data_IF_144369368585
#
_entry.id   IF_144369368585
#
_cell.length_a   1.000
_cell.length_b   1.000
_cell.length_c   1.000
_cell.angle_alpha   90.00
_cell.angle_beta   90.00
_cell.angle_gamma   90.00
#
_symmetry.space_group_name_H-M   'P 1'
#
loop_
_entity.id
_entity.type
_entity.pdbx_description
1 polymer ?
#
# COMPACT_ATOMS: atom_id res chain seq x y z
N UNK A 1 -7.40 17.47 -58.21
CA UNK A 1 -6.51 16.99 -59.60
C UNK A 1 -5.07 17.03 -59.33
N UNK A 2 -4.33 16.09 -58.85
CA UNK A 2 -3.61 15.72 -59.71
C UNK A 2 -1.84 16.05 -59.93
N UNK A 3 -1.20 15.47 -58.78
CA UNK A 3 0.08 15.15 -59.03
C UNK A 3 1.53 15.69 -59.07
N UNK A 4 2.45 15.38 -58.19
CA UNK A 4 3.56 15.47 -58.48
C UNK A 4 4.63 16.53 -58.27
N UNK A 5 5.67 17.02 -57.87
CA UNK A 5 7.09 15.44 -57.72
C UNK A 5 8.10 16.65 -56.84
N UNK A 6 8.80 15.67 -55.94
CA UNK A 6 10.46 15.56 -55.82
C UNK A 6 10.89 15.86 -57.16
N UNK A 7 12.55 16.20 -56.94
CA UNK A 7 13.64 15.74 -56.05
C UNK A 7 14.60 17.07 -56.09
N UNK A 8 15.67 15.88 -55.36
CA UNK A 8 17.50 16.26 -55.30
C UNK A 8 17.21 17.58 -54.61
N UNK A 9 18.81 17.49 -53.51
CA UNK A 9 20.23 16.01 -53.95
C UNK A 9 21.26 16.99 -53.85
N UNK A 10 22.08 16.79 -52.74
CA UNK A 10 23.45 17.40 -52.35
C UNK A 10 24.18 17.22 -50.71
N UNK A 11 24.79 16.20 -50.72
CA UNK A 11 25.74 15.75 -50.99
C UNK A 11 26.97 16.29 -50.69
N UNK A 12 28.03 16.07 -49.58
CA UNK A 12 29.58 15.38 -49.36
C UNK A 12 29.83 17.22 -48.87
N UNK A 13 30.98 16.61 -47.86
CA UNK A 13 32.13 16.16 -47.25
C UNK A 13 32.72 16.85 -46.95
N UNK A 14 33.84 16.27 -46.04
CA UNK A 14 35.02 16.43 -45.51
C UNK A 14 35.70 17.61 -45.18
N UNK A 15 36.51 17.51 -44.14
CA UNK A 15 37.55 16.94 -43.62
C UNK A 15 38.11 17.06 -42.37
N UNK A 16 39.17 15.89 -41.85
CA UNK A 16 39.49 15.82 -40.85
C UNK A 16 40.41 16.48 -39.70
N UNK A 17 40.88 16.30 -38.77
CA UNK A 17 42.09 16.27 -38.34
C UNK A 17 42.69 15.66 -36.60
N UNK A 18 42.96 14.80 -36.71
CA UNK A 18 43.30 14.34 -35.43
C UNK A 18 44.09 14.94 -34.06
N UNK A 19 44.17 14.22 -32.77
CA UNK A 19 45.74 14.24 -32.63
C UNK A 19 45.24 13.13 -31.14
N UNK A 20 46.39 12.64 -30.67
CA UNK A 20 46.14 11.34 -30.49
C UNK A 20 47.08 11.32 -28.94
N UNK A 21 46.54 10.83 -27.86
CA UNK A 21 48.01 10.37 -26.75
C UNK A 21 46.61 10.06 -25.57
N UNK A 22 47.20 9.11 -24.15
CA UNK A 22 48.13 7.93 -24.15
C UNK A 22 47.19 7.14 -23.05
N UNK A 23 47.60 6.14 -22.71
CA UNK A 23 47.76 5.17 -20.97
C UNK A 23 47.62 5.90 -19.81
N UNK A 24 46.32 5.24 -19.36
CA UNK A 24 46.84 4.45 -18.28
C UNK A 24 45.76 3.95 -17.34
N UNK A 25 46.09 2.32 -17.50
CA UNK A 25 44.90 1.60 -16.23
C UNK A 25 45.69 1.17 -15.04
N UNK A 26 44.48 2.08 -13.64
CA UNK A 26 44.87 0.99 -13.04
C UNK A 26 43.72 -0.11 -12.35
N UNK A 27 43.90 -1.08 -12.59
CA UNK A 27 43.96 -2.36 -11.80
C UNK A 27 43.24 -1.98 -10.19
N UNK A 28 42.02 -2.60 -9.99
CA UNK A 28 41.56 -3.87 -9.10
C UNK A 28 41.77 -2.83 -7.59
N UNK A 29 40.94 -2.17 -6.99
CA UNK A 29 40.39 -2.48 -6.03
C UNK A 29 38.73 -2.98 -6.09
N UNK A 30 38.74 -4.67 -5.37
CA UNK A 30 37.93 -4.87 -5.16
C UNK A 30 37.21 -4.20 -3.89
N UNK A 31 35.76 -3.55 -4.30
CA UNK A 31 34.78 -3.50 -3.70
C UNK A 31 34.05 -4.75 -3.34
N UNK A 32 34.56 -5.22 -2.21
CA UNK A 32 33.85 -6.28 -1.19
C UNK A 32 32.71 -5.66 -0.71
N UNK A 33 31.34 -5.23 -1.31
CA UNK A 33 30.54 -4.78 -0.83
C UNK A 33 30.16 -5.85 -0.52
N UNK A 34 29.72 -6.19 0.74
CA UNK A 34 29.27 -7.71 1.55
C UNK A 34 27.71 -7.36 1.39
N UNK A 35 27.29 -7.82 0.17
CA UNK A 35 25.50 -7.53 0.01
C UNK A 35 25.07 -8.64 1.51
N UNK A 36 24.63 -7.25 2.28
CA UNK A 36 23.60 -8.05 3.12
C UNK A 36 22.51 -8.74 2.86
N UNK A 37 22.56 -10.08 3.39
CA UNK A 37 21.74 -10.70 2.82
C UNK A 37 20.34 -10.68 3.33
N UNK A 38 19.65 -9.02 2.76
CA UNK A 38 18.28 -8.69 3.29
C UNK A 38 17.28 -9.88 3.17
N UNK A 39 17.28 -10.05 4.76
CA UNK A 39 15.92 -11.07 5.24
C UNK A 39 15.13 -10.81 4.92
N UNK A 40 13.83 -11.03 4.30
CA UNK A 40 12.75 -10.96 3.53
C UNK A 40 11.78 -10.22 4.56
N UNK A 41 11.39 -8.52 4.28
CA UNK A 41 10.91 -7.87 5.41
C UNK A 41 9.44 -8.36 5.46
N UNK A 42 9.08 -8.52 6.58
CA UNK A 42 7.79 -9.10 7.29
C UNK A 42 7.19 -8.11 7.79
N UNK A 43 5.62 -7.38 7.01
CA UNK A 43 4.84 -6.58 7.25
C UNK A 43 4.45 -7.16 9.52
N UNK A 44 4.77 -6.26 9.69
CA UNK A 44 4.88 -6.04 11.82
C UNK A 44 3.34 -6.55 12.43
N UNK A 45 2.50 -7.22 11.82
CA UNK A 45 1.21 -7.63 12.40
C UNK A 45 1.49 -9.11 13.49
N UNK A 46 1.20 -9.42 14.60
CA UNK A 46 0.99 -9.66 15.90
C UNK A 46 0.04 -11.35 15.15
N UNK A 47 -0.15 -12.13 16.35
CA UNK A 47 -0.98 -13.25 15.63
C UNK A 47 -2.72 -13.24 15.72
N UNK A 48 -2.84 -12.45 16.44
CA UNK A 48 -4.50 -11.80 16.26
C UNK A 48 -4.95 -11.44 15.27
N UNK A 49 -4.09 -10.69 14.22
CA UNK A 49 -4.08 -9.90 13.06
C UNK A 49 -4.45 -10.80 12.22
N UNK A 50 -3.65 -11.55 12.39
CA UNK A 50 -3.48 -12.88 11.05
C UNK A 50 -4.20 -13.80 11.33
N UNK A 51 -4.31 -14.11 12.48
CA UNK A 51 -6.01 -15.38 12.97
C UNK A 51 -7.18 -14.89 12.51
N UNK A 52 -7.25 -13.18 12.66
CA UNK A 52 -8.73 -12.63 12.55
C UNK A 52 -8.86 -12.81 11.00
N UNK A 53 -7.70 -12.06 10.31
CA UNK A 53 -8.01 -12.26 8.87
C UNK A 53 -8.15 -13.60 8.09
N UNK A 54 -7.57 -14.48 9.09
CA UNK A 54 -7.61 -16.06 8.20
C UNK A 54 -9.04 -16.57 8.34
N UNK A 55 -9.41 -16.13 9.81
CA UNK A 55 -10.85 -16.29 10.44
C UNK A 55 -11.91 -16.05 9.18
N UNK A 56 -11.76 -14.48 8.99
CA UNK A 56 -12.53 -14.12 8.02
C UNK A 56 -12.51 -14.71 6.50
N UNK A 57 -11.49 -15.26 5.89
CA UNK A 57 -11.54 -16.20 5.32
C UNK A 57 -11.83 -17.18 5.09
N UNK A 58 -11.60 -17.88 5.96
CA UNK A 58 -12.22 -19.38 6.31
C UNK A 58 -13.61 -19.60 6.46
N UNK A 59 -14.46 -18.19 7.00
CA UNK A 59 -15.84 -18.19 7.10
C UNK A 59 -16.09 -17.39 5.71
N UNK A 60 -15.76 -16.86 5.03
CA UNK A 60 -16.35 -16.55 3.38
C UNK A 60 -14.69 -15.91 2.71
N UNK A 61 -14.54 -16.94 1.75
CA UNK A 61 -13.46 -16.57 0.63
C UNK A 61 -13.72 -15.24 0.07
N UNK A 62 -12.69 -14.88 -0.20
CA UNK A 62 -12.16 -13.57 -1.08
C UNK A 62 -10.96 -13.82 -1.84
N UNK A 63 -11.58 -13.79 -3.45
CA UNK A 63 -9.89 -13.82 -4.33
C UNK A 63 -9.05 -12.54 -4.14
N UNK A 64 -9.51 -11.76 -3.53
CA UNK A 64 -8.76 -10.38 -3.15
C UNK A 64 -7.74 -10.48 -2.49
N UNK A 65 -6.72 -10.48 -2.59
CA UNK A 65 -5.58 -9.89 -1.30
C UNK A 65 -5.60 -9.13 -0.40
N UNK A 66 -5.84 -7.87 -1.04
CA UNK A 66 -5.92 -6.85 0.11
C UNK A 66 -6.89 -6.85 0.48
N UNK A 67 -8.10 -7.64 1.32
CA UNK A 67 -9.23 -7.82 1.76
C UNK A 67 -8.67 -8.10 2.98
N UNK A 68 -7.90 -9.10 2.92
CA UNK A 68 -7.40 -10.11 4.44
C UNK A 68 -6.45 -9.11 4.83
N UNK A 69 -5.26 -8.22 4.31
CA UNK A 69 -4.97 -7.00 4.58
C UNK A 69 -5.59 -6.18 5.12
N UNK A 70 -6.60 -5.54 4.57
CA UNK A 70 -7.43 -4.65 5.37
C UNK A 70 -8.00 -4.95 6.63
N UNK A 71 -8.16 -6.56 6.75
CA UNK A 71 -8.32 -6.88 7.84
C UNK A 71 -7.82 -7.15 9.34
N UNK A 72 -6.39 -7.13 8.86
CA UNK A 72 -5.19 -7.54 9.43
C UNK A 72 -4.87 -6.19 9.95
N UNK A 73 -5.05 -5.18 9.07
CA UNK A 73 -5.30 -3.34 9.69
C UNK A 73 -5.53 -3.10 10.13
N UNK A 74 -7.51 -3.25 10.57
CA UNK A 74 -8.12 -3.39 10.93
C UNK A 74 -7.96 -3.40 12.49
N UNK A 75 -7.54 -4.99 12.61
CA UNK A 75 -7.32 -5.54 13.86
C UNK A 75 -6.21 -4.62 14.64
N UNK A 76 -4.85 -4.76 13.93
CA UNK A 76 -3.66 -4.29 13.99
C UNK A 76 -4.39 -3.01 14.80
N UNK A 77 -4.83 -1.75 14.38
CA UNK A 77 -5.43 -0.43 14.61
C UNK A 77 -6.26 -0.57 16.21
N UNK A 78 -7.54 -1.59 16.27
CA UNK A 78 -8.05 -2.14 17.14
C UNK A 78 -7.20 -2.25 18.38
N UNK A 79 -6.01 -3.26 18.06
CA UNK A 79 -5.07 -3.97 19.20
C UNK A 79 -4.45 -2.76 19.75
N UNK A 80 -4.04 -1.46 19.06
CA UNK A 80 -3.25 -0.22 19.96
C UNK A 80 -4.76 0.76 20.56
N UNK A 81 -5.70 0.25 20.06
CA UNK A 81 -6.95 1.71 20.93
C UNK A 81 -7.20 1.87 20.11
N UNK A 82 -7.34 2.31 18.60
CA UNK A 82 -8.10 3.19 17.91
C UNK A 82 -9.59 2.16 17.60
N UNK A 83 -10.63 2.82 17.33
CA UNK A 83 -11.75 2.59 16.94
C UNK A 83 -11.77 1.52 15.26
N UNK A 84 -11.65 2.32 14.87
CA UNK A 84 -10.85 2.18 13.41
C UNK A 84 -9.66 2.41 12.58
N UNK A 85 -9.84 1.69 11.18
CA UNK A 85 -8.75 2.46 11.07
C UNK A 85 -8.95 3.23 9.64
N UNK A 86 -8.89 4.33 9.50
CA UNK A 86 -8.82 5.60 8.43
C UNK A 86 -8.16 5.28 7.25
N UNK A 87 -8.68 5.02 6.54
CA UNK A 87 -8.16 4.59 4.97
C UNK A 87 -7.78 5.93 4.16
N UNK A 88 -8.05 7.19 4.94
CA UNK A 88 -7.62 8.36 4.21
C UNK A 88 -6.31 8.64 4.69
N UNK A 89 -6.68 8.60 6.16
CA UNK A 89 -4.98 9.12 6.58
C UNK A 89 -4.32 7.77 6.80
N UNK A 90 -4.81 6.81 6.28
CA UNK A 90 -3.52 5.51 5.94
C UNK A 90 -2.40 5.51 4.36
N UNK A 91 -3.69 6.58 3.55
CA UNK A 91 -3.21 6.72 2.26
C UNK A 91 -1.98 7.82 2.55
N UNK A 92 -2.19 9.52 3.52
CA UNK A 92 -1.20 10.37 3.71
C UNK A 92 -0.32 9.69 4.75
N UNK A 93 -0.54 9.48 5.45
CA UNK A 93 0.62 8.99 6.99
C UNK A 93 0.18 7.74 7.22
N UNK A 94 0.68 7.27 6.50
CA UNK A 94 0.55 5.54 7.35
C UNK A 94 1.38 4.94 8.01
N UNK A 95 2.60 5.55 7.88
CA UNK A 95 4.18 5.49 8.96
C UNK A 95 3.54 5.79 10.22
N UNK A 96 2.88 6.91 10.45
CA UNK A 96 2.52 7.84 11.54
C UNK A 96 1.63 6.46 12.02
N UNK A 97 0.48 6.25 11.39
CA UNK A 97 -0.77 6.15 11.62
C UNK A 97 -0.32 4.33 12.10
N UNK A 98 0.38 3.68 11.42
CA UNK A 98 0.31 2.40 11.91
C UNK A 98 1.47 1.94 12.31
N UNK A 99 2.76 3.51 12.52
CA UNK A 99 3.84 3.48 13.52
C UNK A 99 4.69 2.54 13.35
N UNK A 100 4.91 2.02 11.95
CA UNK A 100 5.81 1.30 11.25
C UNK A 100 6.88 1.59 10.73
N UNK A 101 8.22 1.35 10.47
CA UNK A 101 8.95 1.90 9.64
C UNK A 101 8.72 2.34 7.83
N UNK A 102 8.89 3.01 7.46
CA UNK A 102 9.05 3.62 6.22
C UNK A 102 8.82 2.00 4.85
N UNK A 103 9.77 1.25 5.32
CA UNK A 103 9.78 -0.33 4.48
C UNK A 103 8.54 -0.97 4.67
N UNK A 104 8.43 -0.94 5.85
CA UNK A 104 6.71 -2.03 5.71
C UNK A 104 6.06 -0.73 5.29
N UNK A 105 5.61 -0.34 5.19
CA UNK A 105 4.69 0.55 4.86
C UNK A 105 4.57 0.43 3.09
N UNK A 106 5.64 0.70 2.44
CA UNK A 106 6.06 0.46 1.27
C UNK A 106 5.63 -0.81 0.91
N UNK A 107 5.52 -1.94 1.68
CA UNK A 107 4.88 -3.29 1.31
C UNK A 107 3.67 -3.12 1.12
N UNK A 108 3.03 -1.75 1.39
CA UNK A 108 1.24 -2.45 1.13
C UNK A 108 0.87 -1.56 0.15
N UNK A 109 -0.22 -2.40 -0.61
CA UNK A 109 -1.08 -2.04 -1.68
C UNK A 109 -1.29 -0.23 -1.43
N UNK A 110 -1.37 -0.01 -3.00
CA UNK A 110 -1.62 2.19 -2.80
C UNK A 110 -3.28 1.50 -2.80
N UNK A 111 -3.98 0.68 -2.88
CA UNK A 111 -5.39 0.71 -3.98
C UNK A 111 -6.11 0.19 -2.75
N UNK A 112 -5.25 0.13 -1.48
CA UNK A 112 -5.98 -0.22 0.09
C UNK A 112 -7.93 0.40 0.31
N UNK A 113 -8.05 1.78 -0.04
CA UNK A 113 -9.12 2.25 -0.08
C UNK A 113 -10.17 1.47 -1.52
N UNK A 114 -10.23 1.53 -2.49
CA UNK A 114 -10.82 1.05 -3.53
C UNK A 114 -11.32 -0.37 -2.84
N UNK A 115 -10.09 -1.34 -2.64
CA UNK A 115 -10.26 -2.61 -2.12
C UNK A 115 -11.40 -2.87 -1.23
N UNK A 116 -11.51 -1.88 0.44
CA UNK A 116 -12.22 -1.71 0.85
C UNK A 116 -14.13 -1.52 0.93
N UNK A 117 -14.18 -0.97 -0.22
CA UNK A 117 -15.44 -0.62 -1.04
C UNK A 117 -15.99 -2.70 -1.43
N UNK A 118 -15.01 -3.04 -1.72
CA UNK A 118 -15.53 -4.32 -2.19
C UNK A 118 -15.30 -5.62 -1.44
N UNK A 119 -15.06 -5.33 0.20
CA UNK A 119 -14.75 -5.99 1.49
C UNK A 119 -16.00 -7.37 1.54
N UNK A 120 -16.31 -8.54 1.53
CA UNK A 120 -17.32 -9.48 1.78
C UNK A 120 -17.68 -9.04 3.02
N UNK A 121 -17.07 -8.90 3.99
CA UNK A 121 -17.19 -8.93 5.10
C UNK A 121 -17.88 -8.19 5.92
N UNK A 122 -18.03 -6.82 5.02
CA UNK A 122 -18.64 -5.26 5.54
C UNK A 122 -20.27 -5.47 5.32
N UNK A 123 -21.12 -6.64 4.41
CA UNK A 123 -22.16 -6.80 4.16
C UNK A 123 -23.13 -6.76 5.73
N UNK A 124 -24.15 -6.31 5.69
CA UNK A 124 -25.09 -6.69 6.39
C UNK A 124 -25.41 -6.84 7.99
N UNK A 125 -25.93 -7.13 9.03
CA UNK A 125 -26.39 -7.47 10.27
C UNK A 125 -25.30 -7.90 10.86
N UNK A 126 -24.89 -9.56 10.61
CA UNK A 126 -24.15 -9.88 10.84
C UNK A 126 -22.36 -9.98 10.46
N UNK A 127 -22.21 -8.84 9.79
CA UNK A 127 -20.90 -8.75 9.20
C UNK A 127 -19.87 -8.26 10.58
N UNK A 128 -18.82 -9.64 10.26
CA UNK A 128 -17.47 -8.49 11.65
C UNK A 128 -17.30 -7.16 10.95
N UNK A 129 -16.70 -6.70 9.94
CA UNK A 129 -16.83 -5.42 10.05
C UNK A 129 -17.37 -4.57 9.32
N UNK A 130 -17.51 -3.16 9.24
CA UNK A 130 -18.08 -2.08 8.83
C UNK A 130 -17.49 -1.49 7.84
N UNK A 131 -17.96 -0.61 7.24
CA UNK A 131 -17.21 0.12 6.16
C UNK A 131 -17.99 1.42 6.07
N UNK A 132 -17.71 2.50 7.15
CA UNK A 132 -18.27 3.92 7.03
C UNK A 132 -17.90 4.93 6.40
N UNK A 133 -18.20 5.42 5.30
CA UNK A 133 -16.83 6.06 4.26
C UNK A 133 -15.48 5.77 4.32
N UNK A 134 -14.63 6.30 4.78
CA UNK A 134 -13.51 5.85 4.71
C UNK A 134 -12.62 5.39 5.68
N UNK A 135 -13.60 4.55 6.78
CA UNK A 135 -13.58 4.16 8.25
C UNK A 135 -13.49 2.72 7.50
N UNK A 136 -13.09 1.58 8.29
CA UNK A 136 -13.51 0.26 8.09
C UNK A 136 -12.84 0.49 9.82
N UNK A 137 -13.96 -0.31 10.44
CA UNK A 137 -14.71 -0.82 11.85
C UNK A 137 -14.48 -2.25 12.14
N UNK A 138 -14.19 -2.80 13.15
CA UNK A 138 -15.11 -3.74 13.87
C UNK A 138 -16.12 -3.51 14.39
N UNK A 139 -17.28 -4.63 14.05
CA UNK A 139 -18.51 -4.00 14.07
C UNK A 139 -18.46 -3.92 16.07
N UNK A 140 -18.02 -4.74 16.91
CA UNK A 140 -18.12 -4.34 18.20
C UNK A 140 -17.58 -2.92 18.33
N UNK A 141 -16.67 -2.07 17.86
CA UNK A 141 -16.15 -1.22 17.74
C UNK A 141 -17.38 -0.04 17.65
N UNK A 142 -17.51 -0.01 15.92
CA UNK A 142 -18.49 0.64 15.95
C UNK A 142 -20.36 0.64 16.56
N UNK A 143 -20.24 -0.14 16.80
CA UNK A 143 -21.39 -0.72 17.60
C UNK A 143 -21.36 0.49 19.45
N UNK A 144 -20.44 0.16 19.98
CA UNK A 144 -20.23 0.94 21.06
C UNK A 144 -19.52 2.45 20.72
N UNK A 145 -19.49 2.74 20.00
CA UNK A 145 -19.33 4.25 19.11
C UNK A 145 -21.27 4.99 19.43
N UNK A 146 -22.06 3.88 18.31
CA UNK A 146 -23.31 4.88 18.28
C UNK A 146 -23.96 4.28 19.71
N UNK A 147 -23.77 3.44 20.35
CA UNK A 147 -24.27 3.45 21.64
C UNK A 147 -23.55 4.55 22.56
N UNK A 148 -22.67 5.19 22.64
CA UNK A 148 -21.97 6.16 23.46
C UNK A 148 -22.78 7.59 22.43
N UNK A 149 -22.62 7.58 21.25
CA UNK A 149 -23.48 8.94 20.59
C UNK A 149 -25.25 8.78 20.97
N UNK A 150 -25.77 8.20 21.29
CA UNK A 150 -27.05 7.71 21.28
C UNK A 150 -27.09 7.94 23.24
N UNK A 151 -26.27 7.12 23.66
CA UNK A 151 -26.44 7.67 25.55
C UNK A 151 -26.00 9.32 25.32
N UNK A 152 -25.04 9.89 24.94
CA UNK A 152 -24.80 11.31 25.19
C UNK A 152 -25.96 12.16 24.64
N UNK A 153 -26.82 11.61 23.27
CA UNK A 153 -27.77 12.19 23.05
C UNK A 153 -29.05 12.87 23.83
N UNK A 154 -29.11 11.63 24.40
CA UNK A 154 -30.10 11.12 25.03
C UNK A 154 -30.01 11.90 26.57
N UNK A 155 -29.08 12.23 27.06
CA UNK A 155 -28.49 13.27 28.06
C UNK A 155 -28.59 14.60 27.85
N UNK A 156 -28.58 14.68 26.70
CA UNK A 156 -28.89 16.68 26.53
C UNK A 156 -29.94 17.13 26.16
N UNK A 157 -31.19 16.03 26.39
CA UNK A 157 -32.96 16.55 25.81
C UNK A 157 -33.37 16.64 27.26
#
# INVERSE_FOLDING_TARGET
MTRTNDPSGNARADTAASAKAAAATPRHATDGAMAASAMPLKLPFNALDLAFANFLQDAQPSDDPRHALLASLASHQFGRGHACLDLQLLAAQGVELLSWDARCQALLPADLGAAAGTLPWTGGEASPLVLQGQRLYLRRSWQAEQDIGAAIQARLQ
#
